data_IF_548141628431
#
_entry.id   IF_548141628431
#
_cell.length_a   1.000
_cell.length_b   1.000
_cell.length_c   1.000
_cell.angle_alpha   90.00
_cell.angle_beta   90.00
_cell.angle_gamma   90.00
#
_symmetry.space_group_name_H-M   'P 1'
#
loop_
_entity.id
_entity.type
_entity.pdbx_description
1 polymer ?
#
# COMPACT_ATOMS: atom_id res chain seq x y z
N UNK A 1 9.93 -18.59 -2.33
CA UNK A 1 9.43 -17.75 -1.37
C UNK A 1 9.20 -16.23 -2.64
N UNK A 2 8.25 -15.58 -2.35
CA UNK A 2 8.34 -14.21 -3.15
C UNK A 2 9.22 -13.65 -1.69
N UNK A 3 10.02 -13.25 -2.27
CA UNK A 3 11.10 -11.95 -1.41
C UNK A 3 9.93 -11.18 -1.32
N UNK A 4 9.55 -10.51 -0.18
CA UNK A 4 8.30 -9.70 0.21
C UNK A 4 9.83 -8.39 0.83
N UNK A 5 9.66 -7.35 -0.17
CA UNK A 5 10.34 -5.98 -0.17
C UNK A 5 9.18 -4.70 0.27
N UNK A 6 9.74 -4.08 1.43
CA UNK A 6 9.16 -2.39 1.26
C UNK A 6 8.48 -2.17 -0.18
N UNK A 7 7.93 -1.43 -0.19
CA UNK A 7 7.66 -0.92 -1.60
C UNK A 7 7.10 0.44 -1.13
N UNK A 8 7.94 1.39 -1.64
CA UNK A 8 7.74 3.12 -1.99
C UNK A 8 6.57 3.50 -3.28
N UNK A 9 5.83 4.41 -2.59
CA UNK A 9 4.35 5.01 -3.49
C UNK A 9 4.70 5.18 -4.93
N UNK A 10 5.97 5.43 -5.47
CA UNK A 10 6.24 5.69 -6.66
C UNK A 10 6.61 4.19 -7.43
N UNK A 11 6.44 2.67 -6.77
CA UNK A 11 6.51 1.42 -7.23
C UNK A 11 5.00 1.19 -7.66
N UNK A 12 4.27 1.79 -6.95
CA UNK A 12 2.83 1.71 -7.36
C UNK A 12 1.96 2.45 -8.35
N UNK A 13 2.66 3.82 -8.47
CA UNK A 13 2.38 4.68 -9.78
C UNK A 13 2.87 3.86 -11.42
N UNK A 14 3.65 3.12 -11.23
CA UNK A 14 4.68 3.06 -12.16
C UNK A 14 4.00 2.31 -13.00
N UNK A 15 3.82 2.56 -14.53
CA UNK A 15 2.79 2.47 -15.90
C UNK A 15 1.71 2.47 -15.87
N UNK A 16 0.81 3.60 -14.46
CA UNK A 16 -0.54 4.19 -14.82
C UNK A 16 -0.52 5.31 -15.36
N UNK A 17 0.50 5.83 -16.28
CA UNK A 17 0.07 7.12 -17.33
C UNK A 17 -0.33 8.06 -17.09
N UNK A 18 -0.43 8.54 -15.32
CA UNK A 18 -1.09 9.45 -14.63
C UNK A 18 -0.73 10.97 -14.87
N UNK A 19 -1.64 12.11 -14.92
CA UNK A 19 -1.22 13.27 -14.77
C UNK A 19 -1.07 13.67 -13.49
N UNK A 20 -0.72 15.12 -13.27
CA UNK A 20 0.18 15.31 -12.52
C UNK A 20 -1.31 15.77 -10.66
N UNK A 21 -2.18 15.73 -11.16
CA UNK A 21 -3.52 16.35 -10.38
C UNK A 21 -4.08 14.60 -9.94
N UNK A 22 -3.86 13.71 -10.74
CA UNK A 22 -4.39 12.11 -10.49
C UNK A 22 -3.32 11.43 -9.32
N UNK A 23 -1.95 11.94 -10.01
CA UNK A 23 -1.03 11.81 -9.15
C UNK A 23 -0.88 12.21 -7.67
N UNK A 24 -1.25 13.87 -7.37
CA UNK A 24 -1.08 13.93 -6.14
C UNK A 24 -2.39 13.54 -5.18
N UNK A 25 -3.54 13.17 -5.95
CA UNK A 25 -4.81 12.97 -5.16
C UNK A 25 -4.23 11.48 -4.69
N UNK A 26 -3.74 10.47 -5.25
CA UNK A 26 -3.38 9.08 -5.14
C UNK A 26 -2.45 9.03 -4.20
N UNK A 27 -1.05 10.43 -4.28
CA UNK A 27 -0.13 10.05 -3.61
C UNK A 27 -0.78 10.12 -1.64
N UNK A 28 -1.96 11.37 -1.42
CA UNK A 28 -2.53 11.60 -0.60
C UNK A 28 -3.49 10.31 0.07
N UNK A 29 -4.10 10.14 -1.33
CA UNK A 29 -4.51 8.90 -0.22
C UNK A 29 -4.31 7.37 0.13
N UNK A 30 -3.02 7.73 -0.45
CA UNK A 30 -2.37 5.79 -0.46
C UNK A 30 -1.22 5.78 0.77
N UNK A 31 -0.45 7.07 1.42
CA UNK A 31 0.52 7.62 1.62
C UNK A 31 0.38 6.68 3.11
N UNK A 32 -0.25 6.71 3.82
CA UNK A 32 -0.74 5.83 5.16
C UNK A 32 -0.32 4.78 5.36
N UNK A 33 -1.20 4.24 4.01
CA UNK A 33 -2.11 2.91 3.56
C UNK A 33 -0.31 2.27 3.19
N UNK A 34 0.31 2.76 2.71
CA UNK A 34 1.79 2.23 2.08
C UNK A 34 2.86 2.34 3.30
N UNK A 35 2.43 2.44 4.32
CA UNK A 35 3.32 3.41 5.32
C UNK A 35 2.99 1.94 6.85
N UNK A 36 2.06 1.92 6.63
CA UNK A 36 1.45 0.55 7.52
C UNK A 36 1.68 -0.84 6.85
N UNK A 37 1.73 -1.19 5.82
CA UNK A 37 1.85 -2.29 4.51
C UNK A 37 3.16 -2.39 5.12
N UNK A 38 4.31 -0.83 4.78
CA UNK A 38 5.89 -1.25 4.49
C UNK A 38 6.01 -1.53 6.32
N UNK A 39 5.33 -1.07 7.32
CA UNK A 39 5.67 -1.45 8.70
C UNK A 39 5.25 -3.45 9.01
N UNK A 40 4.21 -3.80 8.32
CA UNK A 40 4.14 -5.16 8.09
C UNK A 40 5.02 -6.33 7.89
N UNK A 41 6.06 -5.82 6.86
CA UNK A 41 7.36 -6.39 5.97
C UNK A 41 8.34 -6.34 7.26
N UNK A 42 8.48 -4.82 7.98
CA UNK A 42 9.38 -4.76 8.80
C UNK A 42 9.00 -6.18 10.09
N UNK A 43 7.84 -5.98 10.25
CA UNK A 43 7.38 -7.00 11.60
C UNK A 43 7.52 -8.90 10.83
N UNK A 44 7.74 -8.83 9.80
CA UNK A 44 7.56 -10.14 9.65
C UNK A 44 8.62 -10.55 8.80
N UNK A 45 9.48 -9.59 8.64
CA UNK A 45 11.74 -9.48 8.71
C UNK A 45 11.62 -10.47 10.38
N UNK A 46 11.64 -9.90 11.12
CA UNK A 46 12.02 -9.75 12.60
C UNK A 46 11.27 -11.15 13.15
N UNK A 47 10.45 -11.25 12.52
CA UNK A 47 9.26 -12.46 13.49
C UNK A 47 10.06 -13.64 12.90
N UNK A 48 9.97 -14.32 14.39
CA UNK A 48 10.59 -16.09 14.12
C UNK A 48 9.43 -17.27 14.50
N UNK A 49 8.22 -16.41 14.78
CA UNK A 49 7.13 -17.36 14.64
C UNK A 49 6.55 -17.81 13.19
N UNK A 50 6.58 -18.88 12.99
CA UNK A 50 6.21 -18.90 11.53
C UNK A 50 4.94 -18.54 11.58
N UNK A 51 4.19 -18.91 12.64
CA UNK A 51 2.58 -18.60 12.08
C UNK A 51 2.02 -16.85 12.14
N UNK A 52 2.88 -16.69 13.39
CA UNK A 52 2.37 -14.90 13.08
C UNK A 52 3.36 -14.25 11.74
N UNK A 53 4.22 -14.73 11.76
CA UNK A 53 5.05 -14.37 10.11
C UNK A 53 4.13 -14.62 9.37
N UNK A 54 3.67 -15.81 8.91
CA UNK A 54 2.22 -15.91 7.92
C UNK A 54 1.11 -15.00 8.10
N UNK A 55 0.66 -14.54 9.26
CA UNK A 55 -0.60 -13.50 9.82
C UNK A 55 0.46 -12.25 9.17
N UNK A 56 1.38 -11.61 9.27
CA UNK A 56 2.19 -10.56 8.47
C UNK A 56 2.09 -10.42 7.27
N UNK A 57 2.32 -11.95 6.51
CA UNK A 57 2.66 -11.70 4.92
C UNK A 57 1.06 -11.41 4.80
N UNK A 58 0.26 -12.45 4.95
CA UNK A 58 -1.66 -11.71 4.83
C UNK A 58 -1.81 -10.67 5.06
N UNK A 59 -1.23 -9.71 6.09
CA UNK A 59 -1.95 -8.64 5.93
C UNK A 59 -1.54 -7.78 4.60
N UNK A 60 0.07 -8.00 4.90
CA UNK A 60 0.60 -7.19 3.79
C UNK A 60 0.21 -7.38 2.37
N UNK A 61 -0.36 -8.62 1.95
CA UNK A 61 -1.16 -8.66 0.45
C UNK A 61 -2.61 -8.05 0.75
N UNK A 62 -3.15 -8.31 1.87
CA UNK A 62 -4.61 -7.05 2.56
C UNK A 62 -3.88 -5.80 1.78
N UNK A 63 -3.32 -5.49 2.49
CA UNK A 63 -2.81 -3.56 2.29
C UNK A 63 -2.33 -3.42 0.95
N UNK A 64 -2.06 -4.55 -0.03
CA UNK A 64 -1.67 -4.12 -1.20
C UNK A 64 -3.41 -4.12 -2.07
N UNK A 65 -3.90 -4.92 -1.43
CA UNK A 65 -5.21 -4.94 -2.50
C UNK A 65 -6.16 -3.49 -1.28
N UNK A 66 -5.79 -3.17 -0.77
CA UNK A 66 -6.32 -1.45 -0.20
C UNK A 66 -5.69 -0.41 -1.02
N UNK A 67 -4.64 -0.38 -1.19
CA UNK A 67 -3.64 0.40 -1.78
C UNK A 67 -4.58 0.37 -3.05
N UNK A 68 -4.47 -0.32 -3.97
CA UNK A 68 -4.94 -1.20 -5.21
C UNK A 68 -6.52 -0.04 -5.09
N UNK A 69 -7.40 -0.75 -4.33
CA UNK A 69 -9.04 -0.07 -4.61
C UNK A 69 -8.88 1.42 -4.17
N UNK A 70 -8.26 1.99 -3.10
CA UNK A 70 -8.01 3.70 -2.92
C UNK A 70 -7.61 4.46 -4.46
N UNK A 71 -6.28 3.70 -4.86
CA UNK A 71 -6.04 4.14 -6.41
C UNK A 71 -6.81 4.22 -7.43
N UNK A 72 -7.71 3.04 -7.44
CA UNK A 72 -8.78 3.02 -8.39
C UNK A 72 -10.06 4.09 -8.61
N UNK A 73 -10.87 4.14 -6.88
CA UNK A 73 -11.30 4.87 -6.56
C UNK A 73 -10.98 6.87 -7.02
N UNK A 74 -9.68 6.88 -7.31
CA UNK A 74 -9.04 8.54 -7.63
C UNK A 74 -9.63 8.57 -8.36
N UNK A 75 -8.94 7.25 -9.83
CA UNK A 75 -8.82 7.32 -11.02
C UNK A 75 -10.22 7.57 -11.83
N UNK A 76 -11.14 6.65 -10.46
CA UNK A 76 -13.03 6.68 -11.00
C UNK A 76 -13.39 8.52 -10.87
N UNK A 77 -12.47 9.48 -10.27
CA UNK A 77 -12.79 10.37 -9.52
C UNK A 77 -14.20 10.49 -8.41
N UNK A 78 -14.07 9.52 -7.65
CA UNK A 78 -14.28 9.27 -6.54
C UNK A 78 -14.08 10.14 -5.01
N UNK A 79 -14.59 10.36 -4.20
CA UNK A 79 -14.31 11.64 -3.15
C UNK A 79 -13.15 10.25 -2.32
N UNK A 80 -11.73 11.09 -2.41
CA UNK A 80 -11.24 10.96 -1.17
C UNK A 80 -11.51 10.93 0.00
N UNK A 81 -11.18 9.97 0.97
CA UNK A 81 -11.13 10.09 2.37
C UNK A 81 -10.22 9.97 3.16
N UNK A 82 -8.88 11.25 2.63
CA UNK A 82 -7.73 11.37 3.61
C UNK A 82 -7.76 10.34 5.39
N UNK A 83 -6.71 9.81 5.59
CA UNK A 83 -6.84 9.20 6.85
C UNK A 83 -6.97 9.99 7.65
N UNK A 84 -7.65 10.31 8.52
CA UNK A 84 -7.79 10.96 9.90
C UNK A 84 -5.81 10.84 10.26
N UNK A 85 -5.26 11.80 10.41
CA UNK A 85 -3.83 11.58 11.17
C UNK A 85 -4.06 11.91 12.80
#
# INVERSE_FOLDING_TARGET
>A
MNNISQKTIDQYLEGLGLDEVQKEKIILAITYTVYQRNNKVVKAEMEKDELKKAQFLRSIEEYDQIIKQEMDKVLKGEKIHPYDL
#
